data_IF_869384868935
#
_entry.id   IF_869384868935
#
_cell.length_a   1.000
_cell.length_b   1.000
_cell.length_c   1.000
_cell.angle_alpha   90.00
_cell.angle_beta   90.00
_cell.angle_gamma   90.00
#
_symmetry.space_group_name_H-M   'P 1'
#
loop_
_entity.id
_entity.type
_entity.pdbx_description
1 polymer ?
#
# COMPACT_ATOMS: atom_id res chain seq x y z
N UNK A 1 -15.53 0.24 -12.29
CA UNK A 1 -16.45 0.85 -11.76
C UNK A 1 -16.00 2.35 -11.01
N UNK A 2 -16.68 3.27 -11.25
CA UNK A 2 -16.28 4.54 -11.08
C UNK A 2 -16.83 4.74 -9.46
N UNK A 3 -15.70 4.70 -8.74
CA UNK A 3 -15.40 5.32 -7.20
C UNK A 3 -15.46 6.98 -7.52
N UNK A 4 -15.67 7.67 -6.68
CA UNK A 4 -15.80 9.15 -6.26
C UNK A 4 -14.27 9.63 -6.71
N UNK A 5 -12.80 9.33 -6.53
CA UNK A 5 -11.54 9.13 -6.71
C UNK A 5 -10.96 9.16 -7.53
N UNK A 6 -11.62 8.77 -9.05
CA UNK A 6 -10.66 8.19 -10.44
C UNK A 6 -10.74 9.64 -10.97
N UNK A 7 -9.66 10.45 -11.19
CA UNK A 7 -9.20 11.58 -12.06
C UNK A 7 -10.22 11.20 -13.19
N UNK A 8 -10.96 12.25 -13.73
CA UNK A 8 -11.61 11.86 -14.99
C UNK A 8 -10.76 12.32 -16.14
N UNK A 9 -9.65 12.50 -16.62
CA UNK A 9 -8.60 12.83 -17.18
C UNK A 9 -8.05 10.80 -17.43
N UNK A 10 -8.04 10.38 -16.62
CA UNK A 10 -7.67 8.90 -16.69
C UNK A 10 -9.05 8.11 -16.91
N UNK A 11 -9.92 8.66 -16.55
CA UNK A 11 -11.47 8.03 -16.73
C UNK A 11 -11.24 8.06 -18.68
N UNK A 12 -11.31 9.08 -18.98
CA UNK A 12 -11.39 9.79 -20.43
C UNK A 12 -10.42 8.83 -21.37
N UNK A 13 -9.07 8.68 -20.97
CA UNK A 13 -8.16 8.03 -21.72
C UNK A 13 -8.40 6.55 -21.49
N UNK A 14 -8.41 6.08 -20.40
CA UNK A 14 -8.67 4.55 -20.52
C UNK A 14 -10.07 4.07 -20.97
N UNK A 15 -11.31 5.47 -21.37
CA UNK A 15 -12.61 5.13 -22.60
C UNK A 15 -11.94 5.19 -23.86
N UNK A 16 -11.62 6.26 -24.11
CA UNK A 16 -10.80 6.24 -25.29
C UNK A 16 -9.85 5.36 -26.00
N UNK A 17 -8.92 4.74 -24.94
CA UNK A 17 -8.49 3.48 -25.07
C UNK A 17 -9.43 2.17 -25.36
N UNK A 18 -10.40 2.30 -24.55
CA UNK A 18 -11.49 1.20 -25.07
C UNK A 18 -12.28 1.45 -26.47
N UNK A 19 -12.04 2.38 -26.75
CA UNK A 19 -13.41 2.79 -27.97
C UNK A 19 -12.33 2.49 -28.99
N UNK A 20 -11.23 2.37 -28.77
CA UNK A 20 -10.15 2.57 -30.12
C UNK A 20 -10.33 0.74 -30.39
N UNK A 21 -9.98 0.33 -29.30
CA UNK A 21 -9.73 -1.03 -29.11
C UNK A 21 -11.01 -1.91 -29.54
N UNK A 22 -12.20 -1.49 -29.32
CA UNK A 22 -13.49 -1.79 -29.62
C UNK A 22 -14.09 -1.30 -31.25
N UNK A 23 -12.91 -0.20 -31.78
CA UNK A 23 -13.52 0.21 -33.07
C UNK A 23 -15.02 1.33 -32.87
N UNK A 24 -15.32 1.72 -31.76
CA UNK A 24 -16.06 2.69 -32.05
C UNK A 24 -16.37 3.79 -32.52
N UNK A 25 -17.34 4.13 -33.13
CA UNK A 25 -17.52 5.33 -33.71
C UNK A 25 -17.71 6.64 -32.42
N UNK A 26 -18.09 7.93 -33.06
CA UNK A 26 -18.08 9.12 -32.31
C UNK A 26 -19.80 8.59 -32.00
N UNK A 27 -20.87 8.47 -32.36
CA UNK A 27 -22.00 8.16 -31.71
C UNK A 27 -22.03 6.99 -30.81
N UNK A 28 -21.49 6.28 -30.98
CA UNK A 28 -21.52 5.05 -29.76
C UNK A 28 -20.48 5.22 -28.86
N UNK A 29 -19.16 5.90 -28.51
CA UNK A 29 -18.76 6.95 -27.78
C UNK A 29 -19.34 7.39 -26.98
N UNK A 30 -20.67 8.31 -27.79
CA UNK A 30 -21.54 9.17 -26.83
C UNK A 30 -22.77 8.37 -26.23
N UNK A 31 -23.52 7.18 -26.70
CA UNK A 31 -23.94 7.11 -26.01
C UNK A 31 -23.42 5.72 -24.85
N UNK A 32 -22.58 5.14 -25.26
CA UNK A 32 -21.34 4.01 -24.20
C UNK A 32 -21.23 5.23 -22.77
N UNK A 33 -20.29 6.04 -22.72
CA UNK A 33 -20.13 6.90 -22.37
C UNK A 33 -21.63 7.48 -21.49
N UNK A 34 -22.78 8.05 -22.09
CA UNK A 34 -23.98 8.91 -20.90
C UNK A 34 -24.20 7.57 -20.18
N UNK A 35 -24.36 6.09 -20.57
CA UNK A 35 -24.60 5.27 -19.91
C UNK A 35 -23.72 4.58 -18.95
N UNK A 36 -22.30 4.44 -18.88
CA UNK A 36 -21.21 4.42 -17.73
C UNK A 36 -21.09 5.64 -16.97
N UNK A 37 -21.58 6.71 -16.90
CA UNK A 37 -21.17 7.61 -16.24
C UNK A 37 -22.28 7.54 -14.98
N UNK A 38 -22.38 7.91 -13.57
CA UNK A 38 -22.68 7.84 -12.26
C UNK A 38 -22.83 9.01 -11.65
N UNK A 39 -23.54 9.19 -10.51
CA UNK A 39 -23.30 10.07 -9.83
C UNK A 39 -23.71 11.97 -10.13
N UNK A 40 -22.78 12.32 -9.53
CA UNK A 40 -22.44 13.64 -9.92
C UNK A 40 -22.44 13.84 -11.78
N UNK A 41 -21.28 13.99 -12.13
CA UNK A 41 -21.49 13.21 -13.58
C UNK A 41 -22.51 12.84 -14.30
N UNK A 42 -23.25 12.04 -14.13
CA UNK A 42 -24.43 11.81 -14.45
C UNK A 42 -25.56 12.95 -14.66
N UNK A 43 -25.80 13.35 -13.46
CA UNK A 43 -27.00 14.71 -13.49
C UNK A 43 -26.01 15.88 -14.23
N UNK A 44 -24.81 16.32 -14.31
CA UNK A 44 -24.35 17.63 -15.55
C UNK A 44 -24.88 17.02 -16.73
N UNK A 45 -25.10 15.34 -17.12
CA UNK A 45 -25.35 15.11 -18.58
C UNK A 45 -26.56 15.32 -19.17
N UNK A 46 -27.30 15.16 -17.78
CA UNK A 46 -28.71 15.55 -17.79
C UNK A 46 -29.31 17.31 -17.57
N UNK A 47 -28.77 17.78 -17.05
CA UNK A 47 -28.64 19.12 -17.22
C UNK A 47 -28.66 19.88 -18.70
N UNK A 48 -27.68 19.61 -19.02
CA UNK A 48 -26.94 19.93 -20.29
C UNK A 48 -27.81 19.20 -21.38
N UNK A 49 -28.00 20.80 -22.58
CA UNK A 49 -28.70 20.22 -23.23
C UNK A 49 -28.16 20.70 -24.85
N UNK A 50 -28.17 19.37 -25.74
CA UNK A 50 -27.43 19.61 -27.07
C UNK A 50 -26.04 18.91 -27.44
N UNK A 51 -26.22 17.92 -25.78
CA UNK A 51 -24.48 16.73 -26.32
C UNK A 51 -24.86 16.04 -27.22
N UNK A 52 -24.56 16.10 -28.94
CA UNK A 52 -24.34 15.83 -29.93
C UNK A 52 -22.98 15.07 -30.60
N UNK A 53 -22.01 15.36 -29.55
CA UNK A 53 -20.54 14.90 -29.74
C UNK A 53 -20.20 14.56 -29.11
N UNK A 54 -19.28 13.28 -29.00
CA UNK A 54 -18.17 13.15 -27.81
C UNK A 54 -16.98 14.39 -26.92
N UNK A 55 -16.68 14.89 -28.63
CA UNK A 55 -16.31 16.02 -27.92
C UNK A 55 -16.71 16.90 -27.07
N UNK A 56 -17.59 17.47 -27.42
CA UNK A 56 -18.72 18.31 -26.34
C UNK A 56 -18.87 17.60 -25.25
N UNK A 57 -18.76 16.52 -24.87
CA UNK A 57 -19.17 15.70 -23.88
C UNK A 57 -17.41 15.36 -23.15
N UNK A 58 -16.84 15.68 -23.70
CA UNK A 58 -15.87 15.13 -22.78
C UNK A 58 -15.25 16.61 -22.39
N UNK A 59 -14.95 17.22 -23.39
CA UNK A 59 -14.77 18.91 -22.92
C UNK A 59 -15.60 19.50 -21.36
N UNK A 60 -16.98 18.85 -21.47
CA UNK A 60 -17.49 19.44 -20.25
C UNK A 60 -17.56 18.35 -18.86
N UNK A 61 -16.98 17.19 -19.51
CA UNK A 61 -16.67 16.25 -18.34
C UNK A 61 -15.32 16.97 -17.85
N UNK A 62 -14.15 17.42 -18.51
CA UNK A 62 -12.73 18.05 -17.90
C UNK A 62 -13.43 18.73 -17.33
N UNK A 63 -14.23 20.16 -17.99
CA UNK A 63 -14.45 21.45 -17.47
C UNK A 63 -15.08 21.56 -15.92
N UNK A 64 -15.74 20.73 -15.73
CA UNK A 64 -16.38 20.46 -14.42
C UNK A 64 -15.66 19.54 -13.06
N UNK A 65 -14.83 18.78 -14.00
CA UNK A 65 -14.37 17.73 -12.63
C UNK A 65 -12.64 17.38 -13.07
N UNK A 66 -12.37 18.33 -13.88
CA UNK A 66 -11.21 18.16 -14.02
C UNK A 66 -10.26 19.11 -12.57
N UNK A 67 -9.31 18.52 -11.48
CA UNK A 67 -8.85 18.57 -10.60
C UNK A 67 -7.25 18.84 -10.63
N UNK A 68 -6.53 19.76 -11.34
CA UNK A 68 -4.99 20.01 -11.45
C UNK A 68 -4.35 19.17 -10.49
N UNK A 69 -3.91 18.16 -11.15
CA UNK A 69 -2.90 17.42 -10.36
C UNK A 69 -2.11 17.77 -10.54
N UNK A 70 -1.07 19.08 -10.12
CA UNK A 70 0.11 19.46 -10.35
C UNK A 70 0.83 18.21 -9.75
N UNK A 71 2.58 18.18 -10.68
CA UNK A 71 3.54 17.23 -10.18
C UNK A 71 3.87 17.54 -8.60
N UNK A 72 3.82 18.43 -7.93
CA UNK A 72 4.05 18.70 -6.25
C UNK A 72 3.02 18.19 -5.54
N UNK A 73 1.77 17.63 -6.21
CA UNK A 73 0.51 16.84 -5.63
C UNK A 73 0.97 15.30 -5.77
N UNK A 74 1.82 14.86 -6.65
CA UNK A 74 1.81 13.56 -7.30
C UNK A 74 2.55 13.41 -5.94
N UNK A 75 3.59 13.86 -6.30
CA UNK A 75 5.28 13.85 -5.65
C UNK A 75 4.80 13.85 -3.63
N UNK A 76 3.45 14.11 -3.27
CA UNK A 76 3.19 14.70 -1.88
C UNK A 76 2.52 13.38 -2.10
N UNK A 77 1.24 13.01 -2.90
CA UNK A 77 0.79 11.61 -3.19
C UNK A 77 1.67 10.41 -2.85
N UNK A 78 2.73 10.38 -3.50
CA UNK A 78 3.89 9.43 -3.02
C UNK A 78 4.97 9.26 -2.14
N UNK A 79 4.90 10.53 -1.52
CA UNK A 79 5.66 10.81 -0.16
C UNK A 79 4.96 10.32 0.77
N UNK A 80 3.24 10.35 1.02
CA UNK A 80 2.98 10.21 2.09
C UNK A 80 2.38 9.30 2.12
N UNK A 81 2.19 8.05 0.54
CA UNK A 81 1.82 6.99 0.96
C UNK A 81 2.80 5.94 1.55
N UNK A 82 2.50 5.52 2.41
CA UNK A 82 3.23 4.63 2.96
C UNK A 82 2.61 3.06 2.84
N UNK A 83 3.38 2.11 3.16
CA UNK A 83 2.76 0.69 3.12
C UNK A 83 2.23 0.60 4.29
N UNK A 84 0.85 0.04 4.28
CA UNK A 84 0.42 -0.64 5.16
C UNK A 84 0.38 -1.80 5.96
N UNK A 85 0.79 -1.70 7.26
CA UNK A 85 1.47 -3.56 8.17
C UNK A 85 0.14 -4.20 7.66
N UNK A 86 -0.70 -3.86 7.78
CA UNK A 86 -1.95 -4.67 8.02
C UNK A 86 -1.59 -5.88 6.94
N UNK A 87 -2.53 -6.89 6.84
CA UNK A 87 -2.21 -8.35 6.31
C UNK A 87 -2.69 -8.35 4.58
N UNK A 88 -3.60 -7.52 4.60
CA UNK A 88 -4.53 -7.42 3.66
C UNK A 88 -3.91 -6.47 2.26
N UNK A 89 -2.82 -5.79 2.27
CA UNK A 89 -1.77 -5.02 1.14
C UNK A 89 -0.11 -6.06 1.36
N UNK A 90 -0.98 -6.66 0.35
CA UNK A 90 0.26 -7.26 -0.38
C UNK A 90 1.55 -6.42 -0.69
N UNK A 91 3.15 -6.54 -0.41
CA UNK A 91 4.20 -5.98 -0.84
C UNK A 91 3.73 -5.29 -2.58
N UNK A 92 3.59 -6.51 -3.70
CA UNK A 92 3.55 -6.10 -4.59
C UNK A 92 2.16 -4.87 -5.13
N UNK A 93 1.38 -5.36 -4.26
CA UNK A 93 -0.01 -4.74 -4.40
C UNK A 93 0.15 -2.93 -4.37
N UNK A 94 1.23 -2.55 -3.32
CA UNK A 94 1.36 -1.44 -2.89
C UNK A 94 2.49 -0.97 -4.05
N UNK A 95 3.39 -1.67 -4.31
CA UNK A 95 4.27 -1.16 -5.42
C UNK A 95 3.55 -0.93 -7.18
N UNK A 96 2.33 -1.63 -6.91
CA UNK A 96 1.64 -1.37 -8.37
C UNK A 96 0.48 -0.12 -7.97
N UNK A 97 0.16 0.58 -7.09
CA UNK A 97 -0.42 1.46 -6.44
C UNK A 97 0.63 2.61 -6.66
N UNK A 98 1.71 2.30 -6.14
CA UNK A 98 2.49 3.53 -6.34
C UNK A 98 2.86 4.21 -7.81
N UNK A 99 3.43 3.00 -8.71
CA UNK A 99 3.56 2.83 -10.33
C UNK A 99 2.28 3.59 -10.87
N UNK A 100 0.49 3.61 -10.36
CA UNK A 100 0.08 3.90 -10.94
C UNK A 100 -0.41 5.64 -10.37
N UNK A 101 0.26 6.07 -9.04
CA UNK A 101 0.14 7.45 -8.79
C UNK A 101 1.31 8.04 -9.74
N UNK A 102 2.29 7.50 -10.16
CA UNK A 102 3.50 8.06 -10.37
C UNK A 102 3.12 8.20 -12.58
N UNK A 103 2.77 6.87 -12.67
CA UNK A 103 2.32 7.26 -13.95
C UNK A 103 1.12 8.66 -14.42
N UNK A 104 0.63 9.37 -13.44
CA UNK A 104 0.10 10.52 -13.64
C UNK A 104 0.78 11.62 -13.95
N UNK A 105 2.20 11.79 -13.30
CA UNK A 105 3.10 12.86 -13.23
C UNK A 105 4.20 12.59 -14.37
N UNK A 106 3.93 11.29 -15.31
CA UNK A 106 5.69 11.23 -15.93
C UNK A 106 6.65 10.48 -14.92
N UNK A 107 6.58 10.49 -13.71
CA UNK A 107 7.60 10.72 -12.43
C UNK A 107 8.81 9.59 -13.06
N UNK A 108 9.84 9.86 -12.92
CA UNK A 108 10.95 8.70 -13.32
C UNK A 108 10.82 7.27 -12.45
N UNK A 109 11.03 6.22 -12.37
CA UNK A 109 11.12 5.34 -11.67
C UNK A 109 12.18 4.98 -11.10
N UNK A 110 13.19 5.27 -11.14
CA UNK A 110 14.44 6.03 -10.31
C UNK A 110 13.72 6.81 -8.83
N UNK A 111 13.12 7.65 -9.37
CA UNK A 111 12.31 8.67 -8.13
C UNK A 111 10.94 7.58 -7.52
N UNK A 112 10.47 6.99 -8.68
CA UNK A 112 9.58 6.21 -8.08
C UNK A 112 9.77 4.88 -7.06
N UNK A 113 11.03 4.53 -7.08
CA UNK A 113 11.62 3.70 -6.21
C UNK A 113 11.67 3.99 -4.83
N UNK A 114 12.43 4.88 -5.13
CA UNK A 114 13.16 5.92 -3.67
C UNK A 114 11.74 6.39 -2.69
N UNK A 115 10.83 6.93 -3.00
CA UNK A 115 9.56 6.33 -2.55
C UNK A 115 9.07 5.43 -2.40
N UNK A 116 9.22 4.27 -2.81
CA UNK A 116 8.60 3.13 -2.35
C UNK A 116 9.57 2.73 -0.95
N UNK A 117 10.79 2.83 -0.86
CA UNK A 117 11.63 2.41 -0.61
C UNK A 117 11.41 3.00 0.96
N UNK A 118 11.17 4.31 0.76
CA UNK A 118 11.04 4.83 2.34
C UNK A 118 9.92 5.11 2.81
N UNK A 119 8.66 4.64 2.04
CA UNK A 119 7.12 4.46 2.34
C UNK A 119 7.05 2.43 2.89
N UNK A 120 8.28 2.23 2.99
CA UNK A 120 8.22 0.68 3.74
C UNK A 120 8.53 0.90 5.49
N UNK A 121 8.14 0.94 6.34
CA UNK A 121 8.92 0.80 7.86
C UNK A 121 10.16 0.54 8.01
N UNK A 122 10.48 1.66 8.97
CA UNK A 122 12.24 1.62 9.02
C UNK A 122 12.79 0.57 10.09
N UNK A 123 11.78 -0.42 10.41
CA UNK A 123 12.87 -1.79 11.10
C UNK A 123 13.05 -2.87 10.31
N UNK A 124 13.37 -2.64 8.87
CA UNK A 124 13.66 -3.33 8.20
C UNK A 124 15.40 -3.38 7.71
N UNK A 125 16.42 -3.83 8.32
CA UNK A 125 17.94 -3.74 7.74
C UNK A 125 17.76 -4.68 6.55
N UNK A 126 16.84 -5.15 5.84
CA UNK A 126 16.51 -5.62 4.69
C UNK A 126 16.20 -4.86 3.85
N UNK A 127 16.31 -3.70 3.68
CA UNK A 127 15.50 -2.43 2.97
C UNK A 127 17.24 -2.70 1.97
N UNK A 128 18.04 -2.16 2.30
CA UNK A 128 19.26 -2.26 1.56
C UNK A 128 19.48 -2.87 0.37
N UNK A 129 18.57 -4.40 0.12
CA UNK A 129 18.22 -5.15 -1.56
C UNK A 129 17.13 -4.26 -2.29
N UNK A 130 16.58 -3.48 -1.93
CA UNK A 130 15.84 -3.20 -3.23
C UNK A 130 16.79 -1.48 -3.82
N UNK A 131 17.76 -1.23 -3.00
CA UNK A 131 18.37 -0.53 -3.68
C UNK A 131 18.81 -0.76 -4.95
N UNK A 132 19.50 0.13 -6.06
CA UNK A 132 19.88 -0.25 -7.05
C UNK A 132 19.31 -0.94 -8.40
N UNK A 133 17.96 -0.74 -8.04
CA UNK A 133 16.98 -1.13 -9.37
C UNK A 133 17.10 -0.15 -10.25
N UNK A 134 17.59 -0.28 -11.73
CA UNK A 134 16.78 0.46 -12.45
C UNK A 134 16.10 0.41 -13.45
N UNK A 135 15.31 -1.00 -13.45
CA UNK A 135 14.29 -1.50 -14.14
C UNK A 135 12.99 -2.10 -13.01
N UNK A 136 11.84 -1.47 -13.37
CA UNK A 136 10.41 -2.30 -12.84
C UNK A 136 10.71 -4.27 -12.42
N UNK A 137 11.61 -4.58 -13.29
CA UNK A 137 11.47 -5.97 -13.35
C UNK A 137 12.43 -6.36 -12.93
N UNK A 138 13.51 -5.65 -12.50
CA UNK A 138 14.53 -5.70 -11.65
C UNK A 138 13.82 -5.47 -9.68
N UNK A 139 13.33 -4.43 -9.87
CA UNK A 139 12.77 -4.29 -8.68
C UNK A 139 11.96 -5.15 -8.34
N UNK A 140 10.40 -6.00 -8.86
CA UNK A 140 10.02 -6.92 -8.71
C UNK A 140 11.01 -8.31 -8.35
N UNK A 141 11.90 -8.57 -8.78
CA UNK A 141 13.06 -9.62 -8.02
C UNK A 141 13.31 -9.14 -7.08
N UNK A 142 13.78 -8.33 -6.81
CA UNK A 142 14.44 -8.00 -5.31
C UNK A 142 13.08 -7.98 -4.20
N UNK A 143 11.96 -7.22 -4.36
CA UNK A 143 10.89 -7.48 -4.10
C UNK A 143 10.39 -8.79 -3.44
N UNK A 144 10.40 -9.72 -4.19
CA UNK A 144 10.43 -11.34 -3.81
C UNK A 144 12.07 -11.62 -2.72
N UNK A 145 12.74 -11.07 -2.93
CA UNK A 145 14.04 -11.89 -2.75
C UNK A 145 13.38 -10.86 -0.89
N UNK A 146 13.14 -9.66 -1.08
CA UNK A 146 12.75 -9.17 0.34
C UNK A 146 11.56 -9.68 1.12
N UNK A 147 10.59 -10.10 0.20
CA UNK A 147 9.97 -10.84 0.92
C UNK A 147 9.70 -12.13 1.51
N UNK A 148 10.78 -12.85 0.75
CA UNK A 148 11.38 -14.05 1.77
C UNK A 148 12.18 -13.73 2.78
N UNK A 149 13.25 -12.83 2.87
CA UNK A 149 13.54 -12.47 3.92
C UNK A 149 12.57 -11.99 5.21
N UNK A 150 11.57 -11.10 4.66
CA UNK A 150 10.81 -10.67 5.40
C UNK A 150 10.11 -11.65 6.42
N UNK A 151 9.97 -12.86 5.74
CA UNK A 151 9.15 -13.94 6.46
C UNK A 151 9.86 -14.80 7.21
N UNK A 152 11.07 -14.80 6.47
CA UNK A 152 12.06 -15.96 7.97
C UNK A 152 12.50 -15.36 8.80
N UNK A 153 12.60 -13.65 8.82
CA UNK A 153 12.59 -12.84 10.13
C UNK A 153 11.90 -12.84 10.84
N UNK A 154 10.61 -12.74 10.63
CA UNK A 154 9.07 -12.49 11.59
C UNK A 154 9.02 -13.86 12.11
N UNK A 155 9.33 -15.20 11.61
CA UNK A 155 9.37 -16.59 11.79
C UNK A 155 10.42 -16.64 13.59
N UNK A 156 11.52 -15.73 13.27
CA UNK A 156 12.98 -16.43 13.51
C UNK A 156 12.27 -15.52 14.92
N UNK A 157 11.84 -13.80 14.81
CA UNK A 157 11.00 -13.63 16.31
C UNK A 157 10.25 -14.18 16.57
N UNK A 158 9.11 -14.41 15.81
CA UNK A 158 8.27 -15.33 17.17
C UNK A 158 8.55 -16.58 17.45
N UNK A 159 9.68 -17.48 17.03
CA UNK A 159 10.53 -18.61 17.50
C UNK A 159 11.14 -17.83 19.12
N UNK A 160 11.66 -16.86 19.07
CA UNK A 160 12.45 -15.77 20.27
C UNK A 160 11.69 -15.21 21.13
N UNK A 161 10.65 -14.75 21.09
CA UNK A 161 9.64 -14.22 21.75
C UNK A 161 8.94 -15.67 22.89
N UNK A 162 8.74 -16.80 21.88
CA UNK A 162 8.25 -18.52 22.85
C UNK A 162 9.02 -18.54 23.52
N UNK A 163 10.69 -18.61 23.48
CA UNK A 163 11.67 -18.98 24.15
C UNK A 163 11.51 -18.31 25.35
N UNK A 164 10.97 -16.71 25.39
CA UNK A 164 11.17 -15.93 26.49
C UNK A 164 10.21 -15.92 27.02
N UNK A 165 8.90 -16.54 27.55
CA UNK A 165 7.74 -16.77 28.31
C UNK A 165 8.33 -18.16 28.86
N UNK A 166 9.60 -19.01 28.76
CA UNK A 166 9.23 -20.36 29.33
C UNK A 166 10.28 -20.43 30.55
N UNK A 167 10.47 -18.71 30.61
CA UNK A 167 11.79 -18.40 32.12
C UNK A 167 11.53 -17.48 33.11
N UNK A 168 10.17 -17.16 33.22
CA UNK A 168 9.66 -17.24 34.62
C UNK A 168 9.22 -17.74 35.32
N UNK A 169 10.25 -18.66 35.72
CA UNK A 169 9.65 -19.34 37.27
C UNK A 169 10.72 -19.53 38.04
N UNK A 170 11.98 -18.95 38.10
CA UNK A 170 12.50 -19.06 39.28
C UNK A 170 12.80 -17.71 40.39
N UNK A 171 11.61 -17.33 40.93
CA UNK A 171 11.76 -16.14 41.74
C UNK A 171 12.30 -16.55 43.33
N UNK A 172 13.50 -16.51 43.53
CA UNK A 172 14.31 -16.79 44.47
C UNK A 172 14.24 -16.04 45.61
N UNK A 173 13.18 -16.75 46.55
CA UNK A 173 12.45 -16.32 47.67
C UNK A 173 14.23 -15.34 48.30
N UNK A 174 13.24 -14.05 48.46
CA UNK A 174 13.72 -13.05 49.38
C UNK A 174 13.74 -12.82 50.84
N UNK A 175 14.26 -12.83 51.88
CA UNK A 175 13.87 -12.64 53.07
C UNK A 175 13.49 -10.84 53.16
N UNK A 176 11.91 -10.80 53.74
CA UNK A 176 11.35 -9.73 53.73
C UNK A 176 11.49 -8.78 54.86
N UNK A 177 13.10 -9.03 55.14
CA UNK A 177 13.63 -8.49 56.86
C UNK A 177 14.97 -7.71 55.89
N UNK A 178 15.71 -8.27 54.97
CA UNK A 178 16.72 -7.57 55.00
C UNK A 178 17.62 -7.86 53.46
N UNK A 179 16.20 -8.28 52.40
CA UNK A 179 16.36 -7.94 50.91
C UNK A 179 17.91 -8.88 50.50
N UNK A 180 18.57 -9.46 51.28
CA UNK A 180 19.60 -10.69 51.04
C UNK A 180 19.23 -12.08 50.92
N UNK A 181 19.49 -12.85 49.87
CA UNK A 181 19.36 -14.38 50.06
C UNK A 181 19.99 -15.40 50.88
N UNK A 182 21.05 -14.72 52.19
CA UNK A 182 22.42 -15.63 52.53
C UNK A 182 21.84 -16.00 53.62
N UNK A 183 20.46 -16.51 54.05
CA UNK A 183 19.69 -17.44 55.12
C UNK A 183 18.89 -18.07 55.02
N UNK A 184 18.15 -18.45 53.88
CA UNK A 184 17.54 -19.51 53.19
C UNK A 184 18.42 -20.65 53.55
N UNK A 185 17.51 -21.20 55.05
CA UNK A 185 18.04 -22.53 55.13
C UNK A 185 17.65 -23.46 54.29
N UNK A 186 18.41 -24.07 53.81
CA UNK A 186 18.23 -25.75 52.73
C UNK A 186 17.61 -27.11 53.94
N UNK A 187 16.21 -26.55 53.66
CA UNK A 187 15.56 -27.94 53.70
C UNK A 187 15.57 -28.67 52.85
N UNK A 188 16.73 -29.79 53.45
CA UNK A 188 16.65 -30.96 52.99
C UNK A 188 15.09 -32.03 52.95
N UNK A 189 14.58 -32.21 52.22
CA UNK A 189 13.49 -32.96 51.70
C UNK A 189 13.47 -34.63 52.75
N UNK A 190 13.68 -34.59 53.52
CA UNK A 190 13.20 -36.37 54.01
C UNK A 190 12.35 -36.64 54.95
N UNK A 191 11.66 -37.40 54.90
CA UNK A 191 10.42 -38.48 55.34
C UNK A 191 9.53 -37.68 55.28
N UNK A 192 8.77 -38.54 54.48
CA UNK A 192 7.04 -38.94 54.05
C UNK A 192 7.59 -40.29 54.82
N UNK A 193 6.86 -40.47 56.04
CA UNK A 193 6.27 -41.18 56.22
C UNK A 193 4.86 -41.51 57.89
N UNK A 194 3.58 -41.98 57.58
CA UNK A 194 2.95 -42.32 58.38
C UNK A 194 1.59 -43.30 57.42
#
# INVERSE_FOLDING_TARGET
MVGSDYPIRKWVADFEEIAENACWNDFQKLIFAKKLLKGGAKSLVKSEKGLISWLKLNNLLISEFHTEETSAHIHNLLMNRKKKEDKEETLQVYVLTMREIARRANVEAASVFEYIIDGIAVNSGSKIILYGAKSYDEFKEKIKIYSKIKSSNDQKRRKMNQNSSDSKDFVQPRCHRYGRSEHIARLKIRDIKK
#
